data_IF_243841889917
#
_entry.id   IF_243841889917
#
_cell.length_a   1.000
_cell.length_b   1.000
_cell.length_c   1.000
_cell.angle_alpha   90.00
_cell.angle_beta   90.00
_cell.angle_gamma   90.00
#
_symmetry.space_group_name_H-M   'P 1'
#
loop_
_entity.id
_entity.type
_entity.pdbx_description
1 polymer ?
#
# COMPACT_ATOMS: atom_id res chain seq x y z
N UNK A 1 16.97 -4.68 -13.88
CA UNK A 1 16.39 -5.99 -13.79
C UNK A 1 15.22 -6.09 -12.63
N UNK A 2 15.78 -5.51 -11.64
CA UNK A 2 15.56 -5.76 -10.59
C UNK A 2 13.65 -5.17 -10.50
N UNK A 3 12.84 -5.77 -9.45
CA UNK A 3 11.47 -5.09 -9.07
C UNK A 3 11.55 -4.26 -8.38
N UNK A 4 10.69 -2.97 -8.48
CA UNK A 4 11.07 -1.80 -7.95
C UNK A 4 9.56 -1.14 -6.83
N UNK A 5 9.43 -0.68 -5.63
CA UNK A 5 8.28 0.23 -5.72
C UNK A 5 8.90 1.77 -5.23
N UNK A 6 8.46 2.62 -5.80
CA UNK A 6 8.41 3.99 -5.74
C UNK A 6 7.56 4.03 -4.18
N UNK A 7 8.44 4.68 -3.24
CA UNK A 7 7.89 5.05 -1.92
C UNK A 7 7.35 6.31 -1.52
N UNK A 8 7.37 7.33 -2.46
CA UNK A 8 7.11 8.43 -2.16
C UNK A 8 6.33 9.28 -3.45
N UNK A 9 5.28 9.58 -3.08
CA UNK A 9 4.93 10.69 -4.51
C UNK A 9 5.73 11.76 -5.29
N UNK A 10 6.67 11.82 -6.20
CA UNK A 10 7.47 12.42 -6.84
C UNK A 10 6.92 12.89 -8.35
N UNK A 11 6.30 14.48 -8.51
CA UNK A 11 5.38 14.67 -9.04
C UNK A 11 6.63 15.62 -10.31
N UNK A 12 8.18 15.97 -9.95
CA UNK A 12 8.98 16.25 -10.43
C UNK A 12 9.56 15.46 -12.00
N UNK A 13 9.27 13.95 -11.64
CA UNK A 13 9.24 13.15 -12.91
C UNK A 13 8.07 13.76 -13.89
N UNK A 14 8.36 12.80 -15.19
CA UNK A 14 7.74 13.04 -16.34
C UNK A 14 7.43 11.80 -17.34
N UNK A 15 6.12 10.82 -17.24
CA UNK A 15 5.39 11.08 -15.97
C UNK A 15 5.75 11.16 -14.45
N UNK A 16 4.58 12.02 -13.94
CA UNK A 16 4.84 11.93 -12.11
C UNK A 16 4.39 10.31 -11.90
N UNK A 17 5.28 10.38 -10.57
CA UNK A 17 5.34 9.05 -10.05
C UNK A 17 4.30 9.01 -8.36
N UNK A 18 3.88 7.42 -8.13
CA UNK A 18 3.06 7.66 -6.94
C UNK A 18 3.48 6.79 -5.91
N UNK A 19 3.60 7.15 -4.72
CA UNK A 19 3.92 5.39 -3.45
C UNK A 19 2.90 4.70 -4.00
N UNK A 20 3.69 3.81 -4.00
CA UNK A 20 3.31 2.47 -3.89
C UNK A 20 3.41 1.87 -5.69
N UNK A 21 3.43 2.76 -6.40
CA UNK A 21 3.98 2.37 -8.08
C UNK A 21 5.23 1.23 -8.19
N UNK A 22 4.75 -0.04 -8.58
CA UNK A 22 5.41 -0.90 -8.78
C UNK A 22 6.19 -0.55 -10.20
N UNK A 23 7.37 -1.08 -10.27
CA UNK A 23 7.90 -1.10 -11.78
C UNK A 23 9.08 -2.02 -11.75
N UNK A 24 10.14 -2.17 -12.90
CA UNK A 24 11.26 -3.65 -13.16
C UNK A 24 12.28 -2.17 -13.29
N UNK A 25 13.29 -2.01 -12.84
CA UNK A 25 14.47 -1.61 -13.31
C UNK A 25 15.14 -2.07 -14.95
N UNK A 26 15.27 -0.79 -15.76
CA UNK A 26 15.29 -1.29 -16.91
C UNK A 26 16.85 -0.70 -17.72
N UNK A 27 17.46 0.54 -16.81
CA UNK A 27 19.36 0.83 -16.90
C UNK A 27 19.68 1.53 -15.23
N UNK A 28 20.67 1.72 -15.39
CA UNK A 28 21.17 2.44 -14.33
C UNK A 28 22.30 3.33 -14.84
N UNK A 29 21.98 4.34 -14.21
CA UNK A 29 23.08 5.72 -14.80
C UNK A 29 23.92 5.80 -13.12
N UNK A 30 24.71 5.13 -13.60
CA UNK A 30 25.79 6.12 -11.54
C UNK A 30 26.54 6.46 -11.56
N UNK A 31 26.80 7.63 -12.88
CA UNK A 31 27.71 9.06 -12.93
C UNK A 31 25.92 9.93 -13.17
N UNK A 32 24.97 9.85 -13.21
CA UNK A 32 24.40 10.80 -13.40
C UNK A 32 23.11 10.96 -11.56
N UNK A 33 23.36 9.44 -10.91
CA UNK A 33 22.48 8.95 -10.08
C UNK A 33 21.13 8.98 -10.21
N UNK A 34 20.93 8.35 -11.41
CA UNK A 34 19.60 7.83 -12.16
C UNK A 34 19.43 6.65 -12.84
N UNK A 35 18.25 6.40 -12.49
CA UNK A 35 17.69 5.04 -13.15
C UNK A 35 16.35 4.78 -13.91
N UNK A 36 16.06 4.47 -15.12
CA UNK A 36 15.33 3.88 -15.52
C UNK A 36 14.38 3.07 -15.36
N UNK A 37 13.77 3.53 -15.06
CA UNK A 37 12.31 2.26 -14.25
C UNK A 37 11.22 2.61 -15.11
N UNK A 38 10.51 1.11 -15.33
CA UNK A 38 9.62 0.84 -16.71
C UNK A 38 8.49 0.67 -15.43
N UNK A 39 7.55 1.45 -14.87
CA UNK A 39 6.77 1.28 -13.60
C UNK A 39 4.98 1.15 -14.65
N UNK A 40 4.17 -0.13 -13.62
CA UNK A 40 3.38 -0.67 -14.24
C UNK A 40 2.41 0.46 -14.58
N UNK A 41 1.60 0.46 -15.37
CA UNK A 41 0.45 1.62 -16.06
C UNK A 41 0.92 2.85 -16.57
N UNK A 42 2.45 3.32 -16.20
CA UNK A 42 2.76 4.22 -16.42
C UNK A 42 3.50 4.55 -17.91
N UNK A 43 4.67 3.25 -17.74
CA UNK A 43 5.40 3.55 -18.76
C UNK A 43 7.17 3.11 -18.15
N UNK A 44 8.16 3.63 -18.88
CA UNK A 44 9.48 4.22 -18.65
C UNK A 44 9.64 5.66 -18.18
N UNK A 45 9.91 5.95 -16.96
CA UNK A 45 10.10 7.16 -16.36
C UNK A 45 12.07 6.80 -16.26
N UNK A 46 12.40 8.41 -16.35
CA UNK A 46 13.74 8.42 -15.73
C UNK A 46 13.68 9.34 -14.18
N UNK A 47 14.15 8.65 -13.43
CA UNK A 47 14.30 9.11 -11.81
C UNK A 47 15.69 9.41 -11.33
N UNK A 48 15.93 10.45 -10.64
CA UNK A 48 17.15 11.29 -10.41
C UNK A 48 17.25 11.81 -9.19
N UNK A 49 18.82 12.31 -8.79
CA UNK A 49 19.16 12.60 -7.63
C UNK A 49 18.88 12.25 -6.61
N UNK A 50 17.88 12.75 -6.00
CA UNK A 50 17.29 12.49 -4.52
C UNK A 50 16.49 11.87 -4.56
N UNK A 51 15.78 11.75 -6.18
CA UNK A 51 14.18 11.25 -6.07
C UNK A 51 14.75 9.78 -6.22
N UNK A 52 15.73 9.07 -6.74
CA UNK A 52 16.07 7.62 -6.25
C UNK A 52 15.74 7.39 -5.37
N UNK A 53 16.31 7.89 -4.16
CA UNK A 53 16.44 7.19 -2.36
C UNK A 53 14.77 6.93 -2.26
N UNK A 54 13.37 7.12 -3.23
CA UNK A 54 12.38 6.98 -2.77
C UNK A 54 11.95 5.34 -3.44
N UNK A 55 12.83 5.20 -4.13
CA UNK A 55 13.18 3.86 -5.24
C UNK A 55 13.54 2.48 -4.45
N UNK A 56 12.55 1.91 -4.10
CA UNK A 56 12.73 0.63 -2.94
C UNK A 56 12.74 -0.77 -3.49
N UNK A 57 13.25 -2.07 -3.23
CA UNK A 57 13.37 -3.47 -3.47
C UNK A 57 11.80 -3.63 -3.74
N UNK A 58 10.88 -4.03 -4.60
CA UNK A 58 9.46 -4.26 -4.72
C UNK A 58 9.22 -5.65 -4.62
N UNK A 59 10.18 -6.57 -4.50
CA UNK A 59 9.88 -8.46 -4.53
C UNK A 59 8.64 -8.85 -3.37
N UNK A 60 8.98 -8.08 -2.23
CA UNK A 60 8.15 -8.08 -1.46
C UNK A 60 7.30 -6.81 -0.45
N UNK A 61 6.33 -6.78 -0.84
CA UNK A 61 5.24 -5.46 -0.21
C UNK A 61 5.21 -6.19 1.21
N UNK A 62 4.65 -4.46 2.13
CA UNK A 62 3.79 -4.72 3.13
C UNK A 62 2.11 -4.64 2.92
N UNK A 63 1.25 -5.39 3.33
CA UNK A 63 -0.25 -4.73 3.05
C UNK A 63 -0.66 -3.67 3.15
N UNK A 64 -0.01 -2.64 3.51
CA UNK A 64 -0.82 -1.23 3.65
C UNK A 64 0.25 -0.54 2.28
N UNK A 65 0.92 -0.90 1.47
CA UNK A 65 1.88 -0.71 0.36
C UNK A 65 1.02 -1.02 -0.45
N UNK A 66 0.31 -1.60 -0.32
CA UNK A 66 -0.48 -2.88 -1.76
C UNK A 66 -1.73 -2.40 -1.52
N UNK A 67 -2.28 -1.31 -0.29
CA UNK A 67 -3.43 -0.65 -0.91
C UNK A 67 -4.13 0.15 -2.07
N UNK A 68 -5.26 0.05 -2.67
CA UNK A 68 -5.28 0.55 -4.01
C UNK A 68 -5.06 -0.36 -5.23
N UNK A 69 -3.70 -1.38 -4.96
CA UNK A 69 -3.45 -2.58 -6.55
C UNK A 69 -4.08 -3.62 -5.84
N UNK A 70 -4.31 -4.40 -6.62
CA UNK A 70 -4.25 -5.81 -7.33
C UNK A 70 -4.09 -6.19 -7.83
N UNK A 71 -3.51 -7.84 -7.57
CA UNK A 71 -2.48 -8.87 -8.41
C UNK A 71 -3.20 -9.89 -8.63
N UNK A 72 -2.96 -10.56 -9.71
CA UNK A 72 -3.60 -12.16 -9.89
C UNK A 72 -3.50 -12.88 -8.97
N UNK A 73 -2.40 -12.74 -8.51
CA UNK A 73 -1.83 -14.45 -6.92
C UNK A 73 -0.84 -12.90 -6.19
N UNK A 74 -1.44 -13.47 -4.88
CA UNK A 74 -1.26 -13.07 -3.98
C UNK A 74 -0.38 -14.21 -3.42
N UNK A 75 1.02 -13.76 -3.03
CA UNK A 75 1.40 -14.90 -1.51
C UNK A 75 1.81 -14.53 -0.41
N UNK A 76 0.52 -14.46 0.91
CA UNK A 76 0.29 -13.54 1.66
C UNK A 76 1.25 -14.15 3.15
N UNK A 77 2.43 -13.79 4.00
CA UNK A 77 2.61 -14.55 4.68
C UNK A 77 2.24 -13.22 5.98
N UNK A 78 2.27 -14.34 6.94
CA UNK A 78 1.64 -13.85 8.48
C UNK A 78 2.26 -15.02 9.57
N UNK A 79 3.10 -13.87 10.46
CA UNK A 79 3.91 -14.21 11.48
C UNK A 79 3.96 -13.29 12.75
N UNK A 80 4.77 -13.57 13.68
CA UNK A 80 4.39 -12.65 14.88
C UNK A 80 5.04 -11.63 14.38
N UNK A 81 6.03 -11.53 13.75
CA UNK A 81 7.26 -9.91 13.58
C UNK A 81 6.04 -8.63 13.31
N UNK A 82 5.01 -8.86 13.22
CA UNK A 82 4.20 -7.85 13.01
C UNK A 82 2.86 -8.01 14.26
N UNK A 83 3.02 -8.30 15.09
CA UNK A 83 2.34 -8.64 16.28
C UNK A 83 0.99 -7.45 16.34
N UNK A 84 1.82 -5.53 16.19
CA UNK A 84 0.90 -5.46 17.16
C UNK A 84 -0.37 -4.67 15.49
N UNK A 85 0.22 -5.48 14.11
CA UNK A 85 -0.35 -5.15 12.92
C UNK A 85 -1.68 -5.94 12.81
N UNK A 86 -1.30 -7.51 13.29
CA UNK A 86 -2.19 -8.89 13.18
C UNK A 86 -3.88 -8.38 13.97
N UNK A 87 -4.70 -7.69 12.98
CA UNK A 87 -5.68 -7.69 12.93
C UNK A 87 -6.85 -8.23 11.87
N UNK A 88 -7.94 -8.68 11.77
CA UNK A 88 -9.01 -8.73 10.72
C UNK A 88 -9.41 -8.40 9.53
N UNK A 89 -8.83 -6.99 10.25
CA UNK A 89 -9.08 -6.12 8.95
C UNK A 89 -7.75 -5.96 8.18
N UNK A 90 -6.52 -6.42 8.37
CA UNK A 90 -5.09 -6.50 7.61
C UNK A 90 -5.60 -7.80 6.99
N UNK A 91 -5.74 -8.77 7.83
CA UNK A 91 -6.54 -9.95 6.68
C UNK A 91 -6.57 -10.28 5.82
N UNK A 92 -8.06 -9.24 5.57
CA UNK A 92 -9.24 -8.65 4.86
C UNK A 92 -8.53 -8.22 3.80
N UNK A 93 -7.33 -7.13 4.14
CA UNK A 93 -7.27 -6.09 3.31
C UNK A 93 -6.17 -7.04 2.53
N UNK A 94 -5.40 -7.81 2.90
CA UNK A 94 -4.59 -8.36 2.00
C UNK A 94 -4.76 -9.74 1.11
N UNK A 95 -5.93 -10.38 2.18
CA UNK A 95 -6.28 -11.46 0.86
C UNK A 95 -7.55 -10.59 -0.75
N UNK A 96 -8.02 -9.73 0.03
CA UNK A 96 -8.43 -8.99 -0.97
C UNK A 96 -7.54 -7.93 -1.98
N UNK A 97 -6.29 -8.19 -1.81
CA UNK A 97 -5.59 -8.14 -3.06
C UNK A 97 -5.70 -9.11 -3.92
N UNK A 98 -5.46 -9.97 -4.12
CA UNK A 98 -6.10 -11.22 -4.77
C UNK A 98 -7.12 -11.08 -5.66
N UNK A 99 -7.09 -10.82 -6.84
CA UNK A 99 -8.05 -10.80 -8.00
C UNK A 99 -8.34 -12.58 -8.61
N UNK A 100 -7.54 -13.83 -8.43
CA UNK A 100 -8.06 -14.89 -8.88
C UNK A 100 -7.25 -16.15 -7.95
N UNK A 101 -5.99 -15.78 -6.99
CA UNK A 101 -5.17 -16.66 -5.74
C UNK A 101 -4.95 -16.27 -5.23
N UNK A 102 -5.29 -16.35 -4.03
CA UNK A 102 -3.90 -16.19 -2.65
C UNK A 102 -3.66 -17.43 -1.66
N UNK A 103 -2.52 -17.60 -1.57
CA UNK A 103 -2.10 -18.48 -1.47
C UNK A 103 -1.42 -18.25 0.25
N UNK A 104 -2.11 -18.55 1.55
CA UNK A 104 -1.52 -18.21 2.71
C UNK A 104 -0.77 -18.77 3.54
N UNK A 105 0.68 -18.23 3.96
CA UNK A 105 1.60 -18.35 4.74
C UNK A 105 2.03 -18.03 5.86
N UNK A 106 1.47 -19.16 6.68
CA UNK A 106 0.86 -18.83 8.18
C UNK A 106 1.14 -19.11 9.56
N UNK A 107 2.17 -18.68 9.93
CA UNK A 107 1.89 -19.54 11.72
C UNK A 107 0.60 -19.52 12.32
N UNK A 108 0.09 -20.52 12.69
CA UNK A 108 -0.86 -21.02 13.24
C UNK A 108 -1.68 -19.51 14.15
N UNK A 109 -0.52 -19.58 14.99
CA UNK A 109 -0.92 -18.51 16.46
C UNK A 109 -0.67 -17.22 15.79
N UNK A 110 -0.34 -16.61 14.72
CA UNK A 110 -0.59 -15.54 14.38
C UNK A 110 -1.51 -15.02 13.39
N UNK A 111 -1.95 -16.41 12.80
CA UNK A 111 -3.27 -16.45 11.82
C UNK A 111 -4.56 -16.37 13.11
N UNK A 112 -4.65 -17.15 14.12
CA UNK A 112 -5.36 -16.98 14.88
C UNK A 112 -5.40 -15.92 15.59
N UNK A 113 -4.46 -15.59 16.05
CA UNK A 113 -4.64 -13.86 16.83
C UNK A 113 -4.93 -13.14 15.63
N UNK A 114 -4.92 -12.41 14.36
CA UNK A 114 -5.40 -12.09 13.59
C UNK A 114 -6.48 -12.18 13.51
N UNK A 115 -7.39 -13.32 13.59
CA UNK A 115 -8.47 -13.58 12.96
C UNK A 115 -9.58 -12.94 14.46
N UNK A 116 -9.03 -13.21 15.44
CA UNK A 116 -9.72 -13.13 16.83
C UNK A 116 -9.63 -11.68 17.19
N UNK A 117 -8.59 -10.48 16.55
CA UNK A 117 -8.84 -9.52 17.15
C UNK A 117 -8.98 -8.45 15.91
N UNK A 118 -10.37 -7.75 16.95
CA UNK A 118 -10.49 -6.74 15.87
C UNK A 118 -9.96 -5.30 15.98
N UNK A 119 -9.46 -4.59 14.99
CA UNK A 119 -8.58 -3.69 14.69
C UNK A 119 -9.00 -2.13 16.12
N UNK A 120 -8.13 -1.43 16.28
CA UNK A 120 -8.78 -0.63 17.12
C UNK A 120 -9.73 0.57 16.51
N UNK A 121 -10.06 0.78 17.52
CA UNK A 121 -11.67 1.78 17.00
C UNK A 121 -12.89 2.12 16.29
N UNK A 122 -13.45 1.81 16.91
CA UNK A 122 -14.52 2.55 16.31
C UNK A 122 -14.21 4.19 16.27
N UNK A 123 -13.93 4.40 14.90
CA UNK A 123 -13.78 6.21 14.63
C UNK A 123 -15.08 6.86 14.92
N UNK A 124 -14.69 7.53 15.90
CA UNK A 124 -16.15 8.26 17.00
C UNK A 124 -15.58 9.37 15.72
N UNK A 125 -16.66 9.51 14.28
CA UNK A 125 -16.67 10.94 13.52
C UNK A 125 -18.12 11.78 13.91
N UNK A 126 -17.75 13.23 14.35
CA UNK A 126 -18.69 13.97 14.48
C UNK A 126 -20.01 13.92 13.37
N UNK A 127 -20.08 12.90 12.00
CA UNK A 127 -20.62 12.98 10.77
C UNK A 127 -21.81 12.81 11.28
N UNK A 128 -22.19 12.02 12.21
CA UNK A 128 -23.86 11.70 12.90
C UNK A 128 -24.35 12.40 13.12
N UNK A 129 -23.71 13.76 13.97
CA UNK A 129 -24.51 14.74 14.53
C UNK A 129 -24.12 15.74 13.20
N UNK A 130 -23.40 16.02 12.82
CA UNK A 130 -23.25 16.83 11.91
C UNK A 130 -24.49 16.65 10.36
N UNK A 131 -25.26 15.30 10.23
CA UNK A 131 -25.74 14.95 9.24
C UNK A 131 -27.17 15.51 10.16
N UNK A 132 -27.11 14.72 11.26
CA UNK A 132 -28.59 15.55 12.02
C UNK A 132 -28.74 16.98 12.09
N UNK A 133 -27.85 17.46 12.36
CA UNK A 133 -27.84 19.11 12.76
C UNK A 133 -28.13 19.70 11.17
N UNK A 134 -27.74 19.19 10.28
CA UNK A 134 -27.86 19.64 9.17
C UNK A 134 -29.54 19.61 8.63
N UNK A 135 -30.04 18.08 8.97
CA UNK A 135 -31.46 17.96 8.41
C UNK A 135 -32.64 18.45 9.26
N UNK A 136 -31.74 18.77 11.19
CA UNK A 136 -32.69 19.80 11.84
C UNK A 136 -32.10 21.15 12.21
N UNK A 137 -32.16 21.89 11.47
CA UNK A 137 -31.47 23.54 11.45
C UNK A 137 -32.41 23.56 12.80
N UNK A 138 -31.55 24.28 13.97
CA UNK A 138 -31.90 25.11 15.09
C UNK A 138 -32.40 26.49 14.53
N UNK A 139 -33.69 26.35 14.72
CA UNK A 139 -34.44 28.02 14.47
C UNK A 139 -33.81 28.97 15.35
N UNK A 140 -33.02 29.93 14.97
CA UNK A 140 -32.45 31.02 16.00
C UNK A 140 -33.98 32.41 15.82
N UNK A 141 -34.07 32.08 16.83
CA UNK A 141 -35.39 33.51 16.92
C UNK A 141 -34.63 34.68 17.66
#
# INVERSE_FOLDING_TARGET
>A
GDKVINTQNTYKTNPPIFNGNLGIIKKVFPEDKAVLVSFMGIGEVYVEGTQVNSIELGYAITVHKSQGSQFDHVIFGIDFSSYSLLTRELLYTGITRAKKKCDLVAQTGALRMAISKEGVSKKQTHLQQCLYDTAHPKLVF
#
